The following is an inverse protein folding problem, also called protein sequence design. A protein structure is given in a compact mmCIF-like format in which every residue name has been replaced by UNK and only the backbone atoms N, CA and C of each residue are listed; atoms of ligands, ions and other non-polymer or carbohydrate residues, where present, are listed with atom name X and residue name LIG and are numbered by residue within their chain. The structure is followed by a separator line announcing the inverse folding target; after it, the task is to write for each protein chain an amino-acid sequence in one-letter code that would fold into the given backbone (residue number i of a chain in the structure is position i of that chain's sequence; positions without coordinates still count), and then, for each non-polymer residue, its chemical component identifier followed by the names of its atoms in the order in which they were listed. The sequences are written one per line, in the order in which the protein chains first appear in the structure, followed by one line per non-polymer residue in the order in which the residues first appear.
data_IF_045085537088
#
_entry.id   IF_045085537088
#
_cell.length_a   1.000
_cell.length_b   1.000
_cell.length_c   1.000
_cell.angle_alpha   90.00
_cell.angle_beta   90.00
_cell.angle_gamma   90.00
#
_symmetry.space_group_name_H-M   'P 1'
#
loop_
_entity.id
_entity.type
_entity.pdbx_description
1 polymer ?
#
# COMPACT_ATOMS: atom_id res chain seq x y z
N UNK A 1 -21.49 -9.09 -7.25
CA UNK A 1 -21.23 -8.67 -5.84
C UNK A 1 -22.52 -9.13 -5.14
N UNK A 2 -22.38 -10.45 -4.18
CA UNK A 2 -24.13 -10.75 -3.92
C UNK A 2 -24.60 -9.80 -2.83
N UNK A 3 -24.13 -9.02 -2.35
CA UNK A 3 -24.39 -7.75 -1.04
C UNK A 3 -24.97 -6.99 -1.68
N UNK A 4 -24.59 -6.35 -2.87
CA UNK A 4 -25.11 -4.93 -2.97
C UNK A 4 -25.64 -5.30 -4.48
N UNK A 5 -26.27 -6.72 -5.05
CA UNK A 5 -26.88 -6.15 -6.14
C UNK A 5 -26.27 -5.81 -7.19
N UNK A 6 -25.18 -4.99 -7.24
CA UNK A 6 -24.23 -4.15 -8.29
C UNK A 6 -23.54 -5.29 -9.04
N UNK A 7 -23.67 -5.83 -10.26
CA UNK A 7 -22.82 -6.46 -10.49
C UNK A 7 -21.96 -5.64 -11.63
N UNK A 8 -20.30 -6.13 -11.45
CA UNK A 8 -19.11 -5.81 -12.23
C UNK A 8 -18.77 -6.67 -13.37
N UNK A 9 -18.73 -6.13 -14.92
CA UNK A 9 -18.40 -7.23 -15.67
C UNK A 9 -16.78 -7.44 -15.46
N UNK A 10 -16.32 -8.95 -16.50
CA UNK A 10 -14.78 -9.44 -15.88
C UNK A 10 -14.36 -8.35 -17.23
N UNK A 11 -12.94 -7.86 -16.94
CA UNK A 11 -12.20 -7.62 -18.00
C UNK A 11 -12.06 -8.40 -18.77
N UNK A 12 -12.28 -8.17 -20.15
CA UNK A 12 -12.04 -8.80 -21.04
C UNK A 12 -10.64 -9.04 -22.23
N UNK A 13 -9.95 -7.97 -21.69
CA UNK A 13 -8.29 -7.57 -22.37
C UNK A 13 -7.91 -6.81 -21.50
N UNK A 14 -6.33 -6.83 -21.80
CA UNK A 14 -5.00 -5.91 -20.89
C UNK A 14 -4.63 -4.72 -21.28
N UNK A 15 -4.53 -4.16 -20.08
CA UNK A 15 -3.64 -2.53 -20.88
C UNK A 15 -4.40 -1.44 -19.76
N UNK A 16 -4.71 -0.48 -21.11
CA UNK A 16 -5.05 0.72 -20.38
C UNK A 16 -6.56 0.37 -20.37
N UNK A 17 -7.67 0.24 -19.30
CA UNK A 17 -9.26 -0.05 -19.43
C UNK A 17 -9.64 1.29 -18.96
N UNK A 18 -10.52 1.45 -18.86
CA UNK A 18 -11.82 2.17 -17.97
C UNK A 18 -11.76 1.18 -17.22
N UNK A 19 -12.23 1.23 -16.09
CA UNK A 19 -12.31 0.63 -14.37
C UNK A 19 -13.79 1.07 -13.67
N UNK A 20 -15.10 0.56 -13.80
CA UNK A 20 -15.66 0.98 -12.75
C UNK A 20 -15.04 0.90 -11.37
N UNK A 21 -15.89 1.27 -10.44
CA UNK A 21 -15.45 1.57 -8.72
C UNK A 21 -15.15 0.20 -7.92
N UNK A 22 -15.87 -1.25 -8.63
CA UNK A 22 -15.54 -2.26 -7.82
C UNK A 22 -14.41 -3.15 -8.87
N UNK A 23 -14.35 -2.81 -10.17
CA UNK A 23 -13.21 -3.37 -10.56
C UNK A 23 -11.85 -3.03 -9.96
N UNK A 24 -11.86 -1.17 -9.79
CA UNK A 24 -10.72 0.04 -9.08
C UNK A 24 -10.41 -1.05 -7.76
N UNK A 25 -11.53 -1.40 -7.16
CA UNK A 25 -11.11 -1.68 -5.83
C UNK A 25 -10.54 -3.30 -5.40
N UNK A 26 -11.49 -4.09 -6.42
CA UNK A 26 -10.78 -5.33 -7.11
C UNK A 26 -9.22 -5.16 -7.60
N UNK A 27 -8.92 -4.48 -8.69
CA UNK A 27 -7.56 -4.54 -8.96
C UNK A 27 -6.41 -3.97 -7.50
N UNK A 28 -6.91 -2.86 -6.96
CA UNK A 28 -5.90 -2.01 -5.65
C UNK A 28 -5.94 -3.45 -4.68
N UNK A 29 -6.66 -4.54 -4.44
CA UNK A 29 -6.98 -5.64 -3.56
C UNK A 29 -6.01 -7.27 -4.43
N UNK A 30 -5.92 -6.75 -5.14
CA UNK A 30 -4.86 -8.07 -6.26
C UNK A 30 -3.99 -7.66 -5.28
N UNK A 31 -3.23 -9.72 -4.51
CA UNK A 31 -2.56 -10.13 -3.89
C UNK A 31 -1.67 -11.03 -4.36
N UNK A 32 -2.15 -11.58 -5.20
CA UNK A 32 -1.78 -13.21 -5.32
C UNK A 32 -0.79 -13.54 -6.72
N UNK A 33 -0.98 -11.82 -7.80
CA UNK A 33 -0.01 -12.51 -8.73
C UNK A 33 1.59 -11.84 -8.63
N UNK A 34 1.74 -10.94 -7.71
CA UNK A 34 2.78 -10.26 -6.87
C UNK A 34 3.04 -9.90 -5.67
N UNK A 35 4.22 -8.94 -5.48
CA UNK A 35 4.40 -9.32 -3.79
C UNK A 35 3.15 -7.46 -3.23
N UNK A 36 2.96 -7.72 -2.15
CA UNK A 36 2.32 -7.02 -1.00
C UNK A 36 3.07 -5.19 -1.62
N UNK A 37 4.25 -5.06 -1.70
CA UNK A 37 4.55 -3.89 -2.20
C UNK A 37 3.50 -3.24 -3.78
N UNK A 38 4.08 -4.49 -4.65
CA UNK A 38 3.11 -3.76 -6.21
C UNK A 38 1.35 -3.83 -5.83
N UNK A 39 1.14 -4.58 -4.52
CA UNK A 39 -0.65 -3.95 -4.04
C UNK A 39 -0.26 -2.40 -3.82
N UNK A 40 0.44 -2.13 -2.93
CA UNK A 40 0.35 -0.87 -2.25
C UNK A 40 0.63 0.27 -3.39
N UNK A 41 1.25 -0.22 -4.49
CA UNK A 41 1.43 0.33 -5.55
C UNK A 41 0.13 1.06 -6.86
N UNK A 42 -0.50 -0.37 -6.84
CA UNK A 42 -1.72 -0.65 -7.13
C UNK A 42 -2.55 0.73 -6.64
N UNK A 43 -2.77 0.43 -5.60
CA UNK A 43 -3.38 1.56 -4.30
C UNK A 43 -3.17 2.89 -4.71
N UNK A 44 -1.59 3.34 -4.81
CA UNK A 44 -1.43 4.56 -5.18
C UNK A 44 -1.74 5.11 -6.60
N UNK A 45 -1.68 4.14 -7.52
CA UNK A 45 -2.21 4.33 -8.75
C UNK A 45 -3.79 5.08 -8.46
N UNK A 46 -4.54 4.13 -8.07
CA UNK A 46 -5.88 4.08 -7.93
C UNK A 46 -6.56 5.56 -7.31
N UNK A 47 -5.77 6.23 -6.29
CA UNK A 47 -5.72 7.32 -5.64
C UNK A 47 -5.33 8.07 -6.66
N UNK A 48 -4.17 8.05 -7.03
CA UNK A 48 -3.71 9.40 -8.08
C UNK A 48 -5.17 9.61 -9.10
N UNK A 49 -5.42 8.61 -9.72
CA UNK A 49 -6.97 8.81 -10.59
C UNK A 49 -8.06 8.93 -10.32
N UNK A 50 -8.42 8.78 -8.96
CA UNK A 50 -9.69 9.13 -8.55
C UNK A 50 -8.91 10.95 -8.19
N UNK A 51 -8.25 11.21 -7.55
CA UNK A 51 -7.46 12.36 -7.02
C UNK A 51 -8.10 13.30 -8.54
N UNK A 52 -7.03 12.69 -9.98
CA UNK A 52 -7.21 13.68 -11.19
C UNK A 52 -8.59 13.53 -11.54
N UNK A 53 -9.29 13.12 -11.87
CA UNK A 53 -10.71 12.81 -11.91
C UNK A 53 -11.84 13.67 -10.53
N UNK A 54 -11.57 13.51 -9.18
CA UNK A 54 -12.14 14.66 -8.56
C UNK A 54 -11.69 16.11 -8.46
N UNK A 55 -10.89 16.84 -9.48
CA UNK A 55 -9.81 18.29 -9.42
C UNK A 55 -10.80 18.34 -10.74
N UNK A 56 -11.30 17.60 -11.88
CA UNK A 56 -12.13 18.08 -13.19
C UNK A 56 -13.89 17.77 -12.46
N UNK A 57 -13.90 17.16 -11.20
CA UNK A 57 -15.64 17.25 -11.06
C UNK A 57 -16.30 18.23 -10.38
N UNK A 58 -17.68 18.74 -10.75
CA UNK A 58 -18.18 19.92 -10.19
C UNK A 58 -18.50 19.56 -8.93
N UNK A 59 -18.87 21.12 -8.69
CA UNK A 59 -18.87 21.00 -7.20
C UNK A 59 -19.80 20.20 -6.57
N UNK A 60 -21.24 19.88 -7.43
CA UNK A 60 -22.31 19.06 -6.75
C UNK A 60 -21.63 18.00 -6.20
N UNK A 61 -20.83 16.99 -7.17
CA UNK A 61 -20.28 15.88 -7.81
C UNK A 61 -19.19 16.05 -6.18
N UNK A 62 -18.42 17.09 -6.00
CA UNK A 62 -17.01 17.21 -5.00
C UNK A 62 -18.25 16.91 -3.55
N UNK A 63 -19.29 17.87 -3.39
CA UNK A 63 -20.02 17.74 -2.30
C UNK A 63 -21.00 16.56 -1.59
N UNK A 64 -21.18 15.19 -3.14
CA UNK A 64 -21.75 14.49 -2.67
C UNK A 64 -20.90 13.34 -2.33
N UNK A 65 -19.68 13.47 -2.63
CA UNK A 65 -18.65 12.46 -2.44
C UNK A 65 -17.82 13.09 -0.69
N UNK A 66 -17.71 14.19 -0.56
CA UNK A 66 -17.39 14.27 0.81
C UNK A 66 -18.81 13.90 1.60
N UNK A 67 -19.75 14.33 1.75
CA UNK A 67 -21.48 13.45 2.43
C UNK A 67 -20.88 12.06 2.54
N UNK A 68 -20.55 11.67 1.25
CA UNK A 68 -20.69 9.98 1.22
C UNK A 68 -19.54 9.35 2.05
N UNK A 69 -18.59 9.72 1.88
CA UNK A 69 -16.83 9.15 2.27
C UNK A 69 -16.75 10.17 3.84
N UNK A 70 -17.29 11.15 3.78
CA UNK A 70 -16.85 11.30 6.00
C UNK A 70 -17.31 10.39 6.71
N UNK A 71 -18.81 10.06 6.60
CA UNK A 71 -18.84 9.22 7.37
C UNK A 71 -18.58 7.85 7.80
N UNK A 72 -18.10 7.45 6.97
CA UNK A 72 -17.05 6.18 7.01
C UNK A 72 -15.32 6.15 7.32
N UNK A 73 -15.18 8.03 7.92
CA UNK A 73 -13.76 8.14 8.00
C UNK A 73 -13.53 7.92 9.47
N UNK A 74 -12.64 7.95 10.43
CA UNK A 74 -12.19 8.14 11.13
C UNK A 74 -11.07 9.21 11.19
N UNK A 75 -11.19 10.38 11.81
CA UNK A 75 -10.07 12.10 11.54
C UNK A 75 -10.68 12.69 12.61
N UNK A 76 -9.39 13.25 12.86
CA UNK A 76 -9.59 15.08 13.61
C UNK A 76 -9.68 15.82 12.84
N UNK A 77 -10.02 15.78 11.50
CA UNK A 77 -10.28 16.77 10.12
C UNK A 77 -11.76 17.08 10.79
N UNK A 78 -12.19 18.53 10.70
CA UNK A 78 -13.39 18.79 10.83
C UNK A 78 -14.06 18.85 9.90
N UNK A 79 -14.89 18.71 9.14
CA UNK A 79 -15.80 18.82 7.30
C UNK A 79 -15.84 20.29 7.26
N UNK A 80 -16.22 21.13 8.11
CA UNK A 80 -15.93 22.74 8.08
C UNK A 80 -14.78 22.81 7.34
N UNK A 81 -13.13 22.20 7.95
CA UNK A 81 -11.87 22.44 6.88
C UNK A 81 -11.66 22.05 5.85
N UNK A 82 -12.62 20.92 5.40
CA UNK A 82 -12.74 20.23 4.29
C UNK A 82 -13.51 20.90 2.83
N UNK A 83 -14.21 21.45 3.44
CA UNK A 83 -15.02 22.58 2.18
C UNK A 83 -14.14 23.56 1.58
N UNK A 84 -12.81 24.26 1.96
CA UNK A 84 -12.54 25.32 1.58
C UNK A 84 -11.00 24.56 0.74
N UNK A 85 -10.62 23.30 1.45
CA UNK A 85 -10.35 22.55 0.47
C UNK A 85 -10.35 21.65 -0.53
N UNK A 86 -11.57 21.95 -0.70
CA UNK A 86 -12.07 20.50 -2.32
C UNK A 86 -12.55 22.07 -2.88
N UNK A 87 -13.01 22.97 -2.62
CA UNK A 87 -13.29 24.03 -3.76
C UNK A 87 -12.06 24.40 -4.39
N UNK A 88 -11.31 24.61 -3.55
CA UNK A 88 -9.54 24.58 -4.30
C UNK A 88 -9.01 23.32 -4.75
N UNK A 89 -9.68 22.37 -4.94
CA UNK A 89 -9.16 20.78 -5.33
C UNK A 89 -8.19 20.92 -6.61
N UNK A 90 -8.58 21.72 -7.38
CA UNK A 90 -7.99 22.13 -8.81
C UNK A 90 -6.36 22.69 -8.60
N UNK A 91 -6.11 23.30 -7.50
CA UNK A 91 -4.78 23.62 -7.17
C UNK A 91 -3.78 22.61 -6.67
N UNK A 92 -4.83 22.26 -6.33
CA UNK A 92 -3.72 20.90 -5.44
C UNK A 92 -3.21 19.62 -6.34
N UNK A 93 -2.24 18.80 -6.28
CA UNK A 93 -1.70 17.85 -6.53
C UNK A 93 -1.30 16.95 -5.71
N UNK A 94 -1.05 15.57 -6.39
CA UNK A 94 -0.40 14.67 -5.56
C UNK A 94 0.91 14.61 -5.87
N UNK A 95 2.41 15.05 -4.53
CA UNK A 95 3.52 15.39 -4.65
C UNK A 95 3.98 14.23 -5.13
N UNK A 96 5.44 13.95 -4.72
CA UNK A 96 6.12 12.15 -4.20
C UNK A 96 5.46 11.88 -3.53
N UNK A 97 5.43 10.32 -3.37
CA UNK A 97 4.85 9.15 -2.62
C UNK A 97 5.85 8.20 -2.14
N UNK A 98 5.60 8.04 -0.88
CA UNK A 98 7.11 6.87 -0.77
C UNK A 98 6.15 5.95 0.81
N UNK A 99 6.80 4.58 0.63
CA UNK A 99 6.81 3.71 1.61
C UNK A 99 7.70 3.66 2.72
N UNK A 100 6.61 3.34 4.19
CA UNK A 100 7.05 3.00 5.07
C UNK A 100 7.03 1.73 5.65
N UNK A 101 8.39 0.86 5.85
CA UNK A 101 10.08 1.66 5.74
C UNK A 101 10.16 1.12 4.41
N UNK A 102 11.06 2.28 4.07
CA UNK A 102 11.45 2.42 2.72
C UNK A 102 13.23 1.25 2.60
N UNK A 103 14.13 1.51 3.90
CA UNK A 103 14.88 0.15 3.94
C UNK A 103 13.93 -0.74 4.64
N UNK A 104 14.14 -2.06 3.81
CA UNK A 104 13.39 -3.31 5.08
C UNK A 104 13.82 -4.22 4.48
N UNK A 105 14.03 -5.43 4.91
CA UNK A 105 13.91 -7.06 4.94
C UNK A 105 12.75 -7.48 5.47
N UNK A 106 12.35 -8.71 4.99
CA UNK A 106 11.68 -9.50 4.73
C UNK A 106 12.21 -11.00 5.60
N UNK A 107 11.12 -11.14 6.58
CA UNK A 107 11.59 -12.52 7.62
C UNK A 107 10.37 -12.86 8.03
N UNK A 108 10.45 -14.58 7.82
CA UNK A 108 9.47 -15.17 8.43
C UNK A 108 9.65 -15.55 10.17
N UNK A 109 9.01 -14.74 10.98
CA UNK A 109 9.08 -14.36 12.53
C UNK A 109 7.94 -15.72 12.92
N UNK A 110 8.15 -16.42 12.54
CA UNK A 110 7.63 -17.95 13.23
C UNK A 110 6.39 -18.17 13.22
N UNK A 111 5.38 -18.03 14.69
CA UNK A 111 4.29 -18.05 15.01
C UNK A 111 3.47 -16.28 14.06
N UNK A 112 3.91 -15.70 13.91
CA UNK A 112 3.53 -14.23 13.31
C UNK A 112 3.36 -14.64 11.37
N UNK A 113 4.04 -15.12 11.07
CA UNK A 113 4.45 -15.06 9.80
C UNK A 113 5.54 -14.57 9.18
N UNK A 114 5.17 -14.30 7.66
CA UNK A 114 5.86 -13.29 6.82
C UNK A 114 6.12 -11.59 7.49
N UNK A 115 6.62 -10.91 8.15
CA UNK A 115 6.95 -9.77 8.25
C UNK A 115 7.66 -8.86 7.44
N UNK A 116 7.88 -7.98 7.28
CA UNK A 116 8.49 -6.77 6.84
C UNK A 116 8.98 -5.94 8.08
N UNK A 117 10.47 -5.97 8.15
CA UNK A 117 11.07 -5.50 9.04
C UNK A 117 11.80 -4.22 8.61
N UNK A 118 11.67 -3.53 9.31
CA UNK A 118 12.67 -1.99 8.93
C UNK A 118 14.55 -2.18 9.38
N UNK A 119 14.64 -1.82 8.49
CA UNK A 119 16.53 -2.45 8.22
C UNK A 119 17.14 -0.98 8.08
N UNK A 120 17.31 0.03 9.42
CA UNK A 120 17.07 -0.40 10.57
C UNK A 120 15.80 0.50 10.85
N UNK A 121 14.95 0.31 11.71
CA UNK A 121 14.28 1.44 12.02
C UNK A 121 14.08 2.89 11.98
N UNK A 122 15.88 3.25 13.32
CA UNK A 122 16.00 3.98 13.54
C UNK A 122 16.31 5.10 11.74
N UNK A 123 17.16 4.44 11.44
CA UNK A 123 17.12 4.99 9.54
C UNK A 123 16.40 5.22 8.93
N UNK A 124 15.17 4.40 9.23
CA UNK A 124 13.71 4.44 8.11
C UNK A 124 13.27 5.89 9.03
N UNK A 125 13.10 6.28 9.82
CA UNK A 125 12.80 7.20 10.72
C UNK A 125 13.48 8.73 10.14
N UNK A 126 14.74 8.75 10.10
CA UNK A 126 15.43 9.61 9.50
C UNK A 126 15.07 10.08 7.69
N UNK A 127 15.10 9.03 7.18
CA UNK A 127 14.27 9.09 5.75
C UNK A 127 13.19 9.29 5.83
N UNK A 128 11.96 9.37 6.63
CA UNK A 128 10.91 9.61 6.59
C UNK A 128 10.87 11.31 7.32
N UNK A 129 11.61 11.79 7.58
CA UNK A 129 11.65 12.68 8.20
C UNK A 129 12.24 13.97 7.12
N UNK A 130 13.20 13.02 6.55
CA UNK A 130 13.98 13.64 5.82
C UNK A 130 13.23 14.13 4.31
N UNK A 131 12.17 13.15 3.82
CA UNK A 131 11.29 13.21 2.89
C UNK A 131 9.64 14.12 3.58
N UNK A 132 9.00 14.05 4.44
CA UNK A 132 7.99 14.52 4.44
C UNK A 132 8.35 16.29 4.79
N UNK A 133 9.69 16.52 5.75
CA UNK A 133 9.78 17.81 6.47
C UNK A 133 10.99 18.28 5.91
N UNK A 134 12.07 17.60 4.82
CA UNK A 134 13.23 18.26 4.21
C UNK A 134 14.40 18.61 5.45
N UNK A 135 14.52 17.71 6.91
CA UNK A 135 15.19 17.58 7.75
C UNK A 135 16.21 16.40 7.77
N UNK A 136 17.03 17.06 7.28
CA UNK A 136 18.54 15.83 6.95
C UNK A 136 19.09 15.44 8.19
N UNK A 137 19.28 16.18 9.33
CA UNK A 137 19.82 15.93 10.58
C UNK A 137 18.65 16.03 11.57
N UNK A 138 17.98 15.06 11.20
CA UNK A 138 16.87 14.70 12.31
C UNK A 138 17.17 13.76 13.60
N UNK A 139 17.15 14.27 14.84
CA UNK A 139 17.03 14.00 15.37
C UNK A 139 16.73 12.63 16.39
N UNK A 140 17.09 11.48 16.17
CA UNK A 140 15.64 10.70 16.70
C UNK A 140 15.71 10.10 18.15
N UNK A 141 14.24 10.02 18.31
CA UNK A 141 14.28 9.80 20.41
C UNK A 141 14.83 8.74 20.77
N UNK A 142 15.16 8.44 21.87
CA UNK A 142 16.09 7.57 22.69
C UNK A 142 15.24 6.05 22.74
N UNK A 143 13.66 6.43 22.86
CA UNK A 143 12.58 5.43 22.70
C UNK A 143 12.45 4.44 21.53
N UNK A 144 12.46 5.43 20.02
CA UNK A 144 12.77 4.46 18.95
C UNK A 144 14.28 3.88 18.74
N UNK A 145 15.32 4.81 18.87
CA UNK A 145 16.88 3.55 19.01
C UNK A 145 16.53 2.98 19.58
N UNK A 146 16.07 2.46 21.10
CA UNK A 146 15.92 1.23 22.10
C UNK A 146 14.41 0.68 21.05
N UNK A 147 13.53 0.67 20.40
CA UNK A 147 13.13 -0.14 19.44
C UNK A 147 13.95 -0.67 18.43
N UNK A 148 14.27 -0.30 18.01
CA UNK A 148 14.99 0.11 16.51
C UNK A 148 16.61 -0.87 16.85
N UNK A 149 16.85 -1.26 18.11
CA UNK A 149 17.93 -2.10 18.89
C UNK A 149 17.12 -3.42 19.10
N UNK A 150 15.66 -3.45 19.70
CA UNK A 150 15.32 -4.67 20.01
C UNK A 150 15.10 -5.24 18.51
N UNK A 151 14.53 -4.65 17.69
CA UNK A 151 14.34 -4.97 16.29
C UNK A 151 15.09 -5.77 15.64
N UNK A 152 16.68 -5.13 15.55
CA UNK A 152 17.62 -5.71 15.36
C UNK A 152 18.21 -7.09 15.84
N UNK A 153 18.01 -6.99 17.46
CA UNK A 153 18.53 -8.03 17.66
C UNK A 153 17.70 -9.39 17.74
N UNK A 154 16.25 -8.87 17.44
CA UNK A 154 15.03 -10.22 17.46
C UNK A 154 15.69 -10.72 15.86
N UNK A 155 15.33 -10.11 14.77
CA UNK A 155 15.64 -10.69 13.41
C UNK A 155 16.87 -10.58 12.92
N UNK A 156 18.28 -10.43 13.86
CA UNK A 156 19.11 -10.31 13.27
C UNK A 156 19.28 -9.35 12.20
N UNK A 157 18.88 -8.33 11.99
CA UNK A 157 18.48 -7.11 10.54
C UNK A 157 19.40 -5.73 11.16
N UNK A 158 20.79 -6.12 11.50
CA UNK A 158 21.39 -4.77 12.01
C UNK A 158 21.90 -3.99 11.16
N UNK A 159 21.66 -3.65 10.35
CA UNK A 159 22.72 -2.61 9.21
C UNK A 159 21.52 -2.24 8.39
N UNK A 160 21.93 -0.93 7.59
CA UNK A 160 20.92 -0.25 7.28
C UNK A 160 20.40 -1.15 5.61
N UNK A 161 19.78 -1.41 5.26
CA UNK A 161 19.42 -1.90 3.85
C UNK A 161 19.31 -0.57 2.71
N UNK A 162 19.28 -1.05 1.46
CA UNK A 162 18.88 0.09 0.06
C UNK A 162 17.73 0.32 0.17
N UNK A 163 17.54 1.80 0.43
CA UNK A 163 16.12 2.15 -0.18
C UNK A 163 15.70 1.75 -1.29
N UNK A 164 14.21 1.11 -1.10
CA UNK A 164 13.35 0.78 -1.97
C UNK A 164 12.48 1.68 -2.60
N UNK A 165 12.63 1.65 -3.66
CA UNK A 165 11.59 3.34 -4.42
C UNK A 165 10.48 2.17 -4.68
N UNK A 166 9.36 2.64 -5.82
CA UNK A 166 8.25 2.17 -6.30
C UNK A 166 9.28 0.99 -7.45
N UNK A 167 7.39 0.08 -6.57
CA UNK A 167 7.99 -1.55 -7.07
C UNK A 167 7.49 -1.10 -8.09
N UNK A 168 7.73 -2.10 -9.97
CA UNK A 168 7.30 -2.45 -10.86
C UNK A 168 5.47 -3.36 -10.30
N UNK A 169 4.58 -2.41 -10.55
CA UNK A 169 2.92 -3.61 -11.00
C UNK A 169 2.94 -4.08 -12.24
N UNK A 170 2.16 -5.36 -12.50
CA UNK A 170 1.22 -5.85 -13.73
C UNK A 170 2.80 -6.91 -14.08
N UNK A 171 3.52 -7.16 -13.84
CA UNK A 171 5.06 -7.77 -14.59
C UNK A 171 4.52 -8.78 -15.33
N UNK A 172 3.34 -9.29 -15.80
CA UNK A 172 2.58 -9.96 -16.59
C UNK A 172 2.53 -11.70 -16.37
N UNK A 173 2.57 -11.55 -14.69
CA UNK A 173 2.29 -13.26 -14.36
C UNK A 173 0.90 -13.55 -14.77
N UNK A 174 0.72 -14.09 -15.87
CA UNK A 174 -0.82 -14.47 -16.11
C UNK A 174 -0.97 -15.74 -14.73
N UNK A 175 -2.52 -15.35 -14.87
CA UNK A 175 -3.54 -16.21 -13.90
C UNK A 175 -3.09 -17.38 -13.63
N UNK A 176 -2.39 -18.47 -15.35
CA UNK A 176 -2.23 -19.98 -15.10
C UNK A 176 -0.68 -19.80 -14.48
N UNK A 177 0.00 -19.14 -14.13
CA UNK A 177 1.34 -18.82 -14.16
C UNK A 177 1.28 -18.67 -12.85
N UNK A 178 0.54 -17.99 -12.03
CA UNK A 178 -0.13 -17.42 -10.22
C UNK A 178 -0.77 -19.16 -10.55
N UNK A 179 -2.03 -19.57 -10.54
CA UNK A 179 -2.16 -21.00 -10.26
C UNK A 179 -1.45 -22.02 -9.99
N UNK A 180 -0.38 -22.34 -10.94
CA UNK A 180 0.45 -23.19 -10.93
C UNK A 180 1.52 -22.84 -9.80
N UNK A 181 2.32 -21.72 -9.64
CA UNK A 181 3.00 -21.16 -8.56
C UNK A 181 2.06 -21.16 -7.14
N UNK A 182 0.83 -21.25 -6.98
CA UNK A 182 0.10 -21.94 -5.55
C UNK A 182 0.09 -22.97 -5.41
N UNK A 183 -0.34 -23.70 -6.45
CA UNK A 183 -0.44 -25.60 -6.27
C UNK A 183 0.59 -25.98 -6.19
N UNK A 184 2.12 -25.48 -6.35
CA UNK A 184 3.33 -25.82 -5.97
C UNK A 184 3.69 -25.55 -4.60
N UNK A 185 3.50 -24.63 -4.30
CA UNK A 185 3.53 -23.88 -2.83
C UNK A 185 2.77 -24.84 -1.76
N UNK A 186 1.63 -24.97 -2.06
CA UNK A 186 0.13 -26.08 -1.32
C UNK A 186 1.16 -27.17 -1.09
N UNK A 187 1.43 -27.92 -2.26
CA UNK A 187 2.28 -29.15 -2.66
C UNK A 187 3.41 -29.22 -1.76
N UNK A 188 4.29 -28.14 -1.93
CA UNK A 188 5.44 -28.40 -0.64
C UNK A 188 5.28 -28.58 0.56
N UNK A 189 4.25 -27.33 1.10
CA UNK A 189 3.93 -27.39 2.86
C UNK A 189 3.63 -28.48 2.75
N UNK A 190 2.67 -29.01 2.32
CA UNK A 190 1.96 -30.44 2.60
C UNK A 190 2.85 -31.36 2.82
N UNK A 191 3.98 -31.63 1.77
CA UNK A 191 5.12 -32.61 1.64
C UNK A 191 6.07 -32.42 2.90
N UNK A 192 6.31 -30.95 3.39
CA UNK A 192 7.35 -30.60 4.53
C UNK A 192 6.09 -30.99 5.94
N UNK A 193 4.48 -30.80 5.75
CA UNK A 193 4.41 -31.50 6.84
C UNK A 193 4.06 -32.87 7.33
N UNK A 194 4.19 -33.84 6.32
CA UNK A 194 4.48 -35.06 5.97
C UNK A 194 5.49 -35.55 6.69
N UNK A 195 6.82 -34.83 6.31
CA UNK A 195 7.92 -34.86 6.61
C UNK A 195 8.04 -35.03 7.88
N UNK A 196 7.52 -34.18 8.73
CA UNK A 196 7.72 -33.91 10.14
C UNK A 196 6.95 -34.73 11.50
N UNK A 197 6.23 -35.41 10.55
CA UNK A 197 5.39 -36.47 11.44
C UNK A 197 6.08 -38.29 11.29
#
# INVERSE_FOLDING_TARGET
VKETGIGSHQLTHAGNVHLDGIQAVAYGRIRYSDTDYARTERQRIILQKAFDKAKNADWATLNCLIQTIMPQLATNVDITDLIPLARNIAKFHIGETAGFPAARGEQDVGKIGDCVIPQTLEYNVKELHKFLFDEEDYQVPSNVKEYSNHIAQVTGLTTNAKLIGHVPVDQGVSAQTFIKKRASRIAAKAAAEASAK
#
